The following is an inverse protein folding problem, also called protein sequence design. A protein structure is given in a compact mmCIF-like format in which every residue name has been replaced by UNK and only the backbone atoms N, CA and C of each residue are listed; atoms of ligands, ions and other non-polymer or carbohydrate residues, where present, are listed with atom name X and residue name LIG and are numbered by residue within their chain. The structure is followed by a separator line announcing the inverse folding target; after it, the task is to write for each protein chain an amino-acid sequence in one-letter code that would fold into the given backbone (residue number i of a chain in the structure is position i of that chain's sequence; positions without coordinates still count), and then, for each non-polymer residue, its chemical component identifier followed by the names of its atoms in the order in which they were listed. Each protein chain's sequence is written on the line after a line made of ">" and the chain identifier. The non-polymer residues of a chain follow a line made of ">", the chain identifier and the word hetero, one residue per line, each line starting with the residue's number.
data_IF_442545326611
#
_entry.id   IF_442545326611
#
_cell.length_a   1.000
_cell.length_b   1.000
_cell.length_c   1.000
_cell.angle_alpha   90.00
_cell.angle_beta   90.00
_cell.angle_gamma   90.00
#
_symmetry.space_group_name_H-M   'P 1'
#
loop_
_entity.id
_entity.type
_entity.pdbx_description
1 polymer ?
#
# COMPACT_ATOMS: atom_id res chain seq x y z
N UNK A 1 -8.45 -2.60 2.73
CA UNK A 1 -7.83 -2.14 3.58
C UNK A 1 -8.00 -0.35 3.64
N UNK A 2 -8.70 -0.38 5.23
CA UNK A 2 -9.11 1.15 4.99
C UNK A 2 -8.17 2.12 5.37
N UNK A 3 -7.19 3.07 4.60
CA UNK A 3 -6.04 3.80 4.81
C UNK A 3 -7.22 5.28 5.42
N UNK A 4 -6.12 5.72 6.38
CA UNK A 4 -6.99 7.16 7.14
C UNK A 4 -6.23 8.24 7.18
N UNK A 5 -6.83 8.33 5.08
CA UNK A 5 -6.72 9.50 4.62
C UNK A 5 -7.06 11.08 5.37
N UNK A 6 -8.15 11.29 6.17
CA UNK A 6 -8.27 11.88 6.83
C UNK A 6 -7.89 12.79 8.22
N UNK A 7 -7.08 11.76 8.65
CA UNK A 7 -6.39 12.00 9.71
C UNK A 7 -4.76 11.81 9.62
N UNK A 8 -4.08 11.15 8.82
CA UNK A 8 -2.71 11.08 8.46
C UNK A 8 -2.00 11.32 7.22
N UNK A 9 -0.95 11.85 7.07
CA UNK A 9 -0.43 11.84 6.06
C UNK A 9 -0.03 10.52 5.09
N UNK A 10 0.23 10.18 4.22
CA UNK A 10 -0.02 8.69 3.81
C UNK A 10 1.73 9.11 3.15
N UNK A 11 2.40 8.09 3.06
CA UNK A 11 3.76 8.38 2.56
C UNK A 11 3.39 6.41 1.78
N UNK A 12 4.22 5.93 0.83
CA UNK A 12 4.72 4.69 0.13
C UNK A 12 6.12 4.59 -0.75
N UNK A 13 6.81 3.90 -0.25
CA UNK A 13 7.71 3.23 -0.76
C UNK A 13 7.39 2.24 -2.19
N UNK A 14 8.51 2.12 -3.25
CA UNK A 14 7.73 1.13 -4.31
C UNK A 14 8.79 0.51 -4.95
N UNK A 15 10.28 -0.02 -4.16
CA UNK A 15 10.99 -0.84 -4.17
C UNK A 15 12.48 0.24 -5.52
N UNK A 16 11.75 1.05 -5.55
CA UNK A 16 12.43 2.36 -6.79
C UNK A 16 13.70 3.03 -5.96
N UNK A 17 13.79 3.40 -4.33
CA UNK A 17 14.62 4.10 -3.63
C UNK A 17 13.65 5.10 -3.84
N UNK A 18 12.68 5.87 -4.16
CA UNK A 18 11.52 6.84 -3.92
C UNK A 18 11.11 7.04 -3.18
N UNK A 19 9.91 8.12 -2.80
CA UNK A 19 9.23 7.91 -1.56
C UNK A 19 8.13 9.34 -2.28
N UNK A 20 6.91 8.67 -2.46
CA UNK A 20 5.77 9.01 -2.81
C UNK A 20 4.54 8.91 -1.90
N UNK A 21 3.56 10.91 -2.17
CA UNK A 21 2.76 10.87 -0.45
C UNK A 21 1.47 10.47 -1.25
N UNK A 22 0.77 9.33 -1.04
CA UNK A 22 -0.32 8.71 -1.02
C UNK A 22 -1.34 9.97 -1.22
N UNK A 23 -2.16 10.15 -2.28
CA UNK A 23 -3.85 10.63 -1.95
C UNK A 23 -4.62 9.78 -1.82
N UNK A 24 -6.36 10.57 -1.65
CA UNK A 24 -6.95 9.81 -1.01
C UNK A 24 -7.80 9.24 -2.44
N UNK A 25 -7.17 9.53 -3.42
CA UNK A 25 -7.88 8.71 -5.13
C UNK A 25 -6.77 7.94 -5.50
N UNK A 26 -5.63 7.53 -4.57
CA UNK A 26 -4.66 6.92 -4.91
C UNK A 26 -3.44 7.17 -6.05
N UNK A 27 -3.62 8.43 -6.33
CA UNK A 27 -2.72 9.02 -7.13
C UNK A 27 -0.99 9.08 -5.91
N UNK A 28 -0.27 9.74 -6.79
CA UNK A 28 1.01 9.18 -6.06
C UNK A 28 1.81 10.63 -6.10
N UNK A 29 2.65 11.19 -5.80
CA UNK A 29 3.19 12.38 -5.74
C UNK A 29 4.87 12.04 -5.15
N UNK A 30 5.77 12.25 -6.54
CA UNK A 30 7.09 11.80 -5.59
C UNK A 30 7.54 12.68 -4.94
N UNK A 31 8.17 12.62 -3.95
CA UNK A 31 8.57 13.71 -2.80
C UNK A 31 9.89 13.25 -2.26
N UNK A 32 10.79 14.58 -2.18
CA UNK A 32 12.39 14.20 -1.53
C UNK A 32 12.40 13.95 -0.18
N UNK A 33 11.96 13.70 0.87
CA UNK A 33 11.53 13.13 1.95
C UNK A 33 10.13 13.24 2.91
N UNK A 34 10.27 12.19 3.81
CA UNK A 34 8.98 12.06 4.31
C UNK A 34 8.90 13.99 5.06
N UNK A 35 7.74 13.69 5.81
CA UNK A 35 7.76 14.73 6.81
C UNK A 35 7.79 14.94 7.79
N UNK A 36 7.63 15.49 8.68
CA UNK A 36 8.10 15.30 10.07
C UNK A 36 6.47 14.80 10.91
N UNK A 37 6.27 13.52 11.32
CA UNK A 37 5.33 13.52 11.99
C UNK A 37 4.94 14.49 13.49
N UNK A 38 3.27 14.69 13.09
CA UNK A 38 3.19 15.57 14.70
C UNK A 38 2.08 15.06 15.21
N UNK A 39 1.21 15.37 16.27
CA UNK A 39 -0.06 14.84 17.16
C UNK A 39 -0.73 15.24 16.06
N UNK A 40 -1.19 16.79 15.30
CA UNK A 40 -1.92 17.24 14.62
C UNK A 40 -2.32 16.63 12.95
N UNK A 41 -1.02 16.26 12.56
CA UNK A 41 -0.98 15.52 11.59
C UNK A 41 -0.09 14.06 12.07
N UNK A 42 -0.46 13.11 11.75
CA UNK A 42 0.45 12.05 12.34
C UNK A 42 0.79 11.74 10.66
N UNK A 43 1.98 11.08 10.89
CA UNK A 43 2.80 10.00 9.32
C UNK A 43 2.43 8.77 9.41
N UNK A 44 1.90 8.18 8.42
CA UNK A 44 1.84 6.89 7.89
C UNK A 44 2.59 6.50 6.89
N UNK A 45 3.53 5.61 6.67
CA UNK A 45 4.95 4.90 6.13
C UNK A 45 4.18 3.56 5.57
N UNK A 46 4.18 3.15 4.52
CA UNK A 46 3.69 1.82 3.69
C UNK A 46 4.67 1.07 3.32
N UNK A 47 5.93 0.66 3.58
CA UNK A 47 6.55 -0.13 2.24
C UNK A 47 6.38 -1.26 1.75
N UNK A 48 6.48 -0.94 -0.02
CA UNK A 48 6.20 -2.47 -1.02
C UNK A 48 7.15 -3.73 -0.38
N UNK A 49 8.12 -3.36 -0.04
CA UNK A 49 9.15 -4.95 0.64
C UNK A 49 8.51 -5.43 2.01
N UNK A 50 7.62 -4.50 2.55
CA UNK A 50 7.26 -5.23 4.08
C UNK A 50 6.14 -6.09 3.00
N UNK A 51 4.89 -5.33 2.57
CA UNK A 51 4.34 -6.29 1.90
C UNK A 51 4.45 -7.52 1.37
N UNK A 52 6.19 -7.53 0.29
CA UNK A 52 6.80 -8.28 -0.56
C UNK A 52 7.06 -9.06 0.33
N UNK A 53 7.31 -9.26 1.37
CA UNK A 53 7.68 -10.28 2.13
C UNK A 53 6.75 -11.09 2.74
N UNK A 54 5.29 -10.58 2.94
CA UNK A 54 4.25 -11.46 3.14
C UNK A 54 3.42 -11.90 1.93
N UNK A 55 3.06 -11.32 1.40
CA UNK A 55 2.59 -11.13 -0.40
C UNK A 55 2.55 -12.50 -1.03
N UNK A 56 3.38 -13.87 -0.57
CA UNK A 56 3.29 -15.34 -1.05
C UNK A 56 2.10 -15.99 0.18
N UNK A 57 1.96 -15.23 1.30
CA UNK A 57 1.33 -15.78 2.16
C UNK A 57 -0.51 -15.18 1.90
N UNK A 58 -0.29 -13.63 1.84
CA UNK A 58 -1.53 -12.91 1.38
C UNK A 58 -2.06 -12.95 0.44
N UNK A 59 -1.71 -13.54 -1.04
CA UNK A 59 -2.20 -13.64 -2.20
C UNK A 59 -2.28 -15.24 -2.43
N UNK A 60 -1.73 -16.14 -1.35
CA UNK A 60 -2.35 -17.78 -1.60
C UNK A 60 -4.49 -17.95 -1.19
N UNK A 61 -4.91 -18.52 -2.55
CA UNK A 61 -6.12 -18.12 -2.44
C UNK A 61 -6.81 -19.36 -1.34
N UNK A 62 -5.70 -20.67 -1.27
CA UNK A 62 -5.83 -21.48 -0.21
C UNK A 62 -5.99 -21.28 1.22
N UNK A 63 -4.89 -19.94 1.57
CA UNK A 63 -4.03 -19.41 2.99
C UNK A 63 -6.03 -19.17 3.57
N UNK A 64 -6.32 -19.67 4.63
CA UNK A 64 -7.36 -19.15 5.52
C UNK A 64 -6.97 -17.42 5.92
N UNK A 65 -5.92 -17.00 5.69
CA UNK A 65 -5.04 -15.96 6.41
C UNK A 65 -5.21 -14.91 5.30
N UNK A 66 -5.31 -15.28 3.93
CA UNK A 66 -5.16 -14.64 3.08
C UNK A 66 -5.84 -13.22 3.12
N UNK A 67 -5.43 -12.50 2.47
CA UNK A 67 -6.31 -10.43 2.35
C UNK A 67 -7.62 -11.21 1.52
N UNK A 68 -8.47 -9.82 2.10
CA UNK A 68 -9.91 -9.94 1.22
C UNK A 68 -9.95 -9.21 -0.23
N UNK A 69 -10.70 -9.16 -0.85
CA UNK A 69 -10.64 -8.37 -1.99
C UNK A 69 -10.73 -7.02 -2.12
N UNK A 70 -11.17 -6.47 -1.36
CA UNK A 70 -10.78 -5.26 -0.88
C UNK A 70 -9.23 -4.43 -0.84
N UNK A 71 -9.00 -5.24 0.54
CA UNK A 71 -7.41 -5.52 0.40
C UNK A 71 -6.47 -5.33 -0.60
N UNK A 72 -7.05 -6.36 -1.57
CA UNK A 72 -5.93 -6.86 -2.39
C UNK A 72 -6.51 -5.31 -3.47
N UNK A 73 -7.33 -5.05 -3.71
CA UNK A 73 -8.12 -4.12 -4.20
C UNK A 73 -6.66 -3.24 -4.15
N UNK A 74 -7.24 -2.75 -2.83
CA UNK A 74 -6.27 -1.18 -2.07
C UNK A 74 -4.68 -1.10 -2.87
N UNK A 75 -4.20 -2.78 -2.34
CA UNK A 75 -2.78 -2.61 -2.56
C UNK A 75 -2.32 -2.73 -4.12
N UNK A 76 -3.49 -3.05 -4.85
CA UNK A 76 -3.62 -2.82 -6.24
C UNK A 76 -2.96 -1.19 -6.80
N UNK A 77 -4.21 -0.52 -6.27
CA UNK A 77 -3.93 0.66 -6.42
C UNK A 77 -3.08 1.33 -6.07
N UNK A 78 -2.57 1.16 -4.88
CA UNK A 78 -1.66 1.63 -4.49
C UNK A 78 0.34 1.32 -5.17
N UNK A 79 0.23 0.41 -5.66
CA UNK A 79 1.15 0.07 -6.94
C UNK A 79 2.25 -1.74 -5.77
N UNK A 80 1.38 -2.03 -4.62
CA UNK A 80 2.02 -3.24 -4.10
C UNK A 80 2.18 -4.68 -5.08
N UNK A 81 0.85 -4.28 -5.34
CA UNK A 81 0.47 -5.81 -6.21
C UNK A 81 -0.06 -5.54 -7.63
N UNK A 82 0.53 -6.53 -8.61
CA UNK A 82 0.63 -6.17 -9.96
C UNK A 82 -0.99 -6.01 -10.65
N UNK A 83 -1.27 -5.82 -11.85
CA UNK A 83 -2.69 -6.32 -12.58
C UNK A 83 -2.72 -7.72 -12.68
N UNK A 84 -1.61 -8.18 -13.14
CA UNK A 84 -1.79 -9.50 -13.63
C UNK A 84 -1.55 -10.36 -11.92
N UNK A 85 -0.70 -10.08 -10.91
CA UNK A 85 -1.49 -10.74 -9.39
C UNK A 85 -2.35 -10.47 -9.07
N UNK A 86 -2.96 -9.29 -9.43
CA UNK A 86 -4.36 -9.13 -8.79
C UNK A 86 -4.95 -10.01 -9.45
N UNK A 87 -5.14 -9.75 -10.97
CA UNK A 87 -6.05 -10.89 -11.57
C UNK A 87 -6.27 -12.26 -10.80
N UNK A 88 -4.80 -12.90 -10.72
CA UNK A 88 -4.56 -14.42 -10.72
C UNK A 88 -5.03 -14.38 -9.19
N UNK A 89 -5.13 -13.38 -8.28
CA UNK A 89 -6.05 -13.28 -6.92
C UNK A 89 -7.02 -13.70 -6.98
N UNK A 90 -7.57 -13.09 -7.95
CA UNK A 90 -9.54 -12.88 -7.78
C UNK A 90 -10.08 -14.41 -8.94
N UNK A 91 -9.16 -15.21 -9.79
CA UNK A 91 -9.91 -15.68 -10.79
C UNK A 91 -9.20 -17.04 -10.52
#
# INVERSE_FOLDING_TARGET
>A
MKIPFNTHTIYVTLNDDKIYELKSDYTKVEVPKIQNSSKENPVMVLHKSQFDFAKGYLLNKENPFKIDEEDAKTYQQIGFISVEEFTNFLF
#
